data_IF_796981322992
#
_entry.id   IF_796981322992
#
_cell.length_a   1.000
_cell.length_b   1.000
_cell.length_c   1.000
_cell.angle_alpha   90.00
_cell.angle_beta   90.00
_cell.angle_gamma   90.00
#
_symmetry.space_group_name_H-M   'P 1'
#
loop_
_entity.id
_entity.type
_entity.pdbx_description
1 polymer ?
#
# COMPACT_ATOMS: atom_id res chain seq x y z
N UNK A 1 -2.84 -22.21 0.81
CA UNK A 1 -2.04 -21.12 1.05
C UNK A 1 -1.56 -20.53 -0.39
N UNK A 2 -0.88 -19.85 -0.43
CA UNK A 2 0.05 -19.24 -2.38
C UNK A 2 0.88 -20.00 -2.52
N UNK A 3 1.57 -19.72 -0.98
CA UNK A 3 2.97 -20.63 -1.40
C UNK A 3 2.88 -22.20 -0.74
N UNK A 4 1.52 -22.22 -0.03
CA UNK A 4 1.63 -24.12 -0.05
C UNK A 4 1.10 -24.65 -1.62
N UNK A 5 0.97 -24.02 -2.80
CA UNK A 5 0.39 -24.39 -4.05
C UNK A 5 1.24 -24.51 -4.57
N UNK A 6 2.35 -23.12 -4.11
CA UNK A 6 3.45 -23.17 -4.89
C UNK A 6 4.43 -24.39 -5.00
N UNK A 7 4.46 -24.36 -3.57
CA UNK A 7 5.51 -25.74 -3.36
C UNK A 7 4.81 -27.01 -4.00
N UNK A 8 3.68 -27.01 -4.02
CA UNK A 8 2.75 -28.57 -4.22
C UNK A 8 3.12 -28.53 -5.75
N UNK A 9 3.64 -27.38 -6.09
CA UNK A 9 3.17 -26.94 -7.52
C UNK A 9 4.88 -27.77 -8.27
N UNK A 10 5.63 -27.84 -7.09
CA UNK A 10 7.49 -27.81 -7.69
C UNK A 10 7.96 -26.94 -7.92
N UNK A 11 7.45 -25.40 -7.35
CA UNK A 11 8.09 -24.21 -7.53
C UNK A 11 9.40 -24.32 -6.03
N UNK A 12 10.31 -24.09 -6.46
CA UNK A 12 11.74 -23.79 -6.30
C UNK A 12 11.80 -22.79 -5.32
N UNK A 13 12.55 -22.79 -4.36
CA UNK A 13 13.05 -21.53 -3.28
C UNK A 13 13.77 -20.28 -4.29
N UNK A 14 14.04 -20.39 -5.57
CA UNK A 14 14.79 -20.01 -6.57
C UNK A 14 13.74 -19.31 -7.17
N UNK A 15 12.61 -19.79 -7.87
CA UNK A 15 11.71 -19.50 -8.43
C UNK A 15 10.61 -18.71 -7.97
N UNK A 16 10.78 -18.76 -6.59
CA UNK A 16 9.54 -17.51 -6.05
C UNK A 16 10.77 -16.28 -5.66
N UNK A 17 11.61 -16.72 -5.61
CA UNK A 17 12.72 -15.58 -5.32
C UNK A 17 12.82 -14.35 -6.79
N UNK A 18 12.88 -15.08 -7.85
CA UNK A 18 13.57 -15.01 -9.06
C UNK A 18 11.70 -13.92 -9.42
N UNK A 19 10.49 -15.00 -8.79
CA UNK A 19 9.33 -14.30 -9.42
C UNK A 19 8.94 -12.53 -8.77
N UNK A 20 9.37 -12.70 -7.18
CA UNK A 20 9.55 -11.23 -6.15
C UNK A 20 10.48 -10.28 -7.05
N UNK A 21 12.01 -10.86 -7.68
CA UNK A 21 12.60 -9.90 -7.78
C UNK A 21 12.45 -9.52 -9.16
N UNK A 22 11.37 -10.09 -10.15
CA UNK A 22 11.07 -9.69 -10.90
C UNK A 22 9.71 -8.47 -11.43
N UNK A 23 9.22 -8.61 -10.14
CA UNK A 23 8.35 -7.05 -9.64
C UNK A 23 8.73 -5.85 -10.18
N UNK A 24 8.55 -5.36 -10.69
CA UNK A 24 8.62 -3.84 -10.96
C UNK A 24 7.81 -3.20 -10.01
N UNK A 25 8.78 -1.73 -9.32
CA UNK A 25 7.56 -1.27 -8.68
C UNK A 25 7.58 0.31 -9.75
N UNK A 26 6.16 0.73 -9.15
CA UNK A 26 5.33 1.38 -9.72
C UNK A 26 6.22 3.05 -9.49
N UNK A 27 5.83 3.59 -11.45
CA UNK A 27 6.85 4.55 -11.61
C UNK A 27 6.88 5.66 -9.88
N UNK A 28 8.20 6.16 -9.59
CA UNK A 28 8.15 6.92 -8.29
C UNK A 28 8.03 6.53 -7.14
N UNK A 29 7.64 5.00 -6.80
CA UNK A 29 7.83 5.10 -5.63
C UNK A 29 8.97 5.28 -4.93
N UNK A 30 10.46 5.14 -5.65
CA UNK A 30 11.28 5.48 -4.62
C UNK A 30 11.95 7.18 -4.31
N UNK A 31 10.94 7.99 -5.20
CA UNK A 31 10.77 9.49 -5.41
C UNK A 31 10.08 10.02 -4.29
N UNK A 32 8.72 9.32 -4.30
CA UNK A 32 7.76 9.34 -3.39
C UNK A 32 8.16 9.38 -1.56
N UNK A 33 8.68 8.02 -1.55
CA UNK A 33 9.22 7.98 -0.33
C UNK A 33 10.25 8.53 0.15
N UNK A 34 11.89 9.04 -0.78
CA UNK A 34 12.63 9.88 -0.80
C UNK A 34 12.07 10.98 0.03
N UNK A 35 10.88 12.01 -0.65
CA UNK A 35 10.86 13.23 -0.77
C UNK A 35 9.35 13.31 0.42
N UNK A 36 8.69 12.11 0.60
CA UNK A 36 8.39 12.06 1.92
C UNK A 36 9.19 11.54 3.56
N UNK A 37 9.85 11.11 3.26
CA UNK A 37 11.13 10.94 4.60
C UNK A 37 11.53 12.70 4.83
N UNK A 38 12.09 13.17 3.49
CA UNK A 38 12.88 14.34 3.60
C UNK A 38 12.04 15.47 4.18
N UNK A 39 10.62 15.29 3.92
CA UNK A 39 9.39 16.34 4.40
C UNK A 39 8.94 15.78 5.78
N UNK A 40 10.00 15.39 6.50
CA UNK A 40 9.70 14.49 7.44
C UNK A 40 8.11 13.99 8.09
N UNK A 41 7.90 12.91 6.85
CA UNK A 41 6.57 12.14 6.69
C UNK A 41 6.90 10.99 7.59
N UNK A 42 6.37 10.71 8.68
CA UNK A 42 6.25 8.97 9.14
C UNK A 42 5.33 8.18 8.09
N UNK A 43 6.78 6.90 7.63
CA UNK A 43 5.69 5.87 6.09
C UNK A 43 5.74 4.46 6.88
N UNK A 44 4.52 4.57 6.91
CA UNK A 44 4.13 2.89 7.41
C UNK A 44 3.85 2.01 5.70
N UNK A 45 4.33 1.40 5.91
CA UNK A 45 4.08 0.34 5.01
C UNK A 45 2.94 -1.40 5.52
N UNK A 46 1.86 -1.36 5.57
CA UNK A 46 0.50 -2.33 5.71
C UNK A 46 0.52 -3.13 4.78
N UNK A 47 1.34 -4.34 3.99
CA UNK A 47 1.66 -5.35 3.29
C UNK A 47 2.13 -6.52 3.15
N UNK A 48 1.83 -7.35 2.32
CA UNK A 48 2.76 -8.30 2.15
C UNK A 48 4.51 -8.41 1.55
N UNK A 49 4.55 -7.62 1.33
CA UNK A 49 5.87 -7.42 0.75
C UNK A 49 7.20 -5.96 1.47
N UNK A 50 8.73 -6.59 0.88
CA UNK A 50 9.33 -5.16 1.90
C UNK A 50 9.84 -4.67 0.82
N UNK A 51 10.01 -3.44 1.15
CA UNK A 51 10.57 -2.51 0.48
C UNK A 51 11.35 -1.70 1.28
N UNK A 52 12.68 -1.04 1.25
CA UNK A 52 13.74 -0.40 2.19
C UNK A 52 12.88 1.51 2.49
N UNK A 53 13.75 2.40 2.96
CA UNK A 53 13.44 3.75 3.69
C UNK A 53 12.01 3.40 4.10
N UNK A 54 11.57 2.59 4.96
CA UNK A 54 10.26 2.92 5.61
C UNK A 54 10.43 2.51 7.18
N UNK A 55 9.43 3.55 7.51
CA UNK A 55 9.61 3.51 9.06
C UNK A 55 9.04 2.45 10.02
N UNK A 56 8.00 1.83 9.17
CA UNK A 56 7.45 0.45 10.19
C UNK A 56 7.27 -0.39 8.85
N UNK A 57 7.18 -0.90 9.22
CA UNK A 57 6.59 -2.26 7.68
C UNK A 57 5.64 -3.13 8.98
N UNK A 58 4.11 -3.41 8.84
CA UNK A 58 3.60 -4.27 9.18
C UNK A 58 2.98 -5.44 8.36
N UNK A 59 3.33 -6.65 8.22
CA UNK A 59 3.30 -7.95 7.43
C UNK A 59 3.31 -9.23 7.57
N UNK A 60 2.59 -9.84 7.12
CA UNK A 60 2.75 -11.52 7.59
C UNK A 60 4.25 -11.41 7.51
N UNK A 61 4.48 -12.13 9.07
CA UNK A 61 6.28 -12.97 8.78
C UNK A 61 6.79 -14.00 8.02
N UNK A 62 7.34 -13.73 7.11
CA UNK A 62 8.06 -14.99 5.83
C UNK A 62 8.87 -15.42 6.33
N UNK A 63 8.94 -16.52 6.31
CA UNK A 63 10.37 -17.84 6.68
C UNK A 63 10.54 -19.01 6.19
N UNK A 64 11.46 -19.48 5.59
CA UNK A 64 11.76 -20.59 5.05
C UNK A 64 12.31 -21.91 5.93
N UNK A 65 11.42 -22.83 5.80
CA UNK A 65 12.00 -24.08 6.18
C UNK A 65 11.98 -25.27 5.74
N UNK A 66 13.64 -25.26 5.21
CA UNK A 66 14.01 -26.22 4.22
C UNK A 66 13.26 -25.48 2.71
N UNK A 67 13.51 -25.94 2.03
CA UNK A 67 12.72 -25.62 0.69
C UNK A 67 11.18 -25.09 0.61
N UNK A 68 10.72 -24.88 1.91
CA UNK A 68 9.27 -24.24 1.75
C UNK A 68 9.13 -22.84 2.52
N UNK A 69 8.24 -22.02 2.17
CA UNK A 69 7.98 -21.00 1.99
C UNK A 69 6.56 -20.81 3.46
N UNK A 70 6.82 -20.39 4.84
CA UNK A 70 5.97 -20.42 5.59
C UNK A 70 5.49 -18.90 5.93
N UNK A 71 4.40 -18.36 6.43
CA UNK A 71 3.69 -17.62 6.28
C UNK A 71 3.00 -17.42 8.14
N UNK A 72 3.74 -16.70 8.59
CA UNK A 72 3.05 -16.49 10.18
C UNK A 72 1.74 -15.47 10.09
N UNK A 73 0.70 -15.29 10.42
CA UNK A 73 -0.19 -14.32 10.41
C UNK A 73 0.57 -12.97 11.47
N UNK A 74 0.66 -11.79 10.91
CA UNK A 74 0.75 -10.58 11.57
C UNK A 74 -0.20 -10.62 12.88
N UNK A 75 -1.84 -10.80 13.03
CA UNK A 75 -2.12 -10.65 13.79
C UNK A 75 -3.33 -11.86 14.06
N UNK A 76 -4.38 -12.10 14.71
CA UNK A 76 -5.12 -12.92 15.45
C UNK A 76 -6.79 -12.43 15.32
N UNK A 77 -7.17 -12.02 14.53
CA UNK A 77 -8.32 -10.68 14.65
C UNK A 77 -9.71 -11.77 14.41
N UNK A 78 -10.85 -11.84 14.92
CA UNK A 78 -11.82 -12.53 15.24
C UNK A 78 -12.81 -11.38 14.57
N UNK A 79 -13.07 -9.68 14.61
CA UNK A 79 -14.06 -9.05 14.75
C UNK A 79 -13.73 -8.05 13.62
N UNK A 80 -12.99 -7.91 12.79
CA UNK A 80 -13.24 -7.03 11.02
C UNK A 80 -14.19 -8.01 10.76
N UNK A 81 -15.43 -7.86 10.36
CA UNK A 81 -15.64 -8.78 9.26
C UNK A 81 -15.79 -9.11 7.67
N UNK A 82 -14.63 -7.65 7.24
CA UNK A 82 -14.50 -7.63 5.91
C UNK A 82 -13.37 -8.07 5.62
N UNK A 83 -12.02 -8.21 6.91
CA UNK A 83 -10.89 -8.49 6.35
C UNK A 83 -10.85 -9.80 6.97
N UNK A 84 -9.28 -10.23 6.28
CA UNK A 84 -9.19 -11.72 6.68
C UNK A 84 -8.65 -12.07 7.94
N UNK A 85 -8.63 -13.15 8.86
CA UNK A 85 -7.66 -12.98 10.20
C UNK A 85 -6.73 -12.85 10.61
N UNK A 86 -5.73 -12.83 9.37
CA UNK A 86 -4.20 -12.49 9.67
C UNK A 86 -3.75 -11.32 9.62
N UNK A 87 -4.68 -10.55 8.90
CA UNK A 87 -3.98 -8.96 8.71
C UNK A 87 -5.45 -8.31 8.54
N UNK A 88 -5.94 -7.39 8.87
CA UNK A 88 -6.72 -6.00 9.32
C UNK A 88 -6.15 -5.20 9.12
N UNK A 89 -5.77 -4.34 7.92
CA UNK A 89 -4.94 -3.13 7.77
C UNK A 89 -5.67 -1.81 8.25
N UNK A 90 -6.49 -1.98 8.63
CA UNK A 90 -7.62 -1.10 9.48
C UNK A 90 -6.93 -1.06 11.51
N UNK A 91 -6.99 -2.18 11.61
CA UNK A 91 -6.53 -2.02 12.79
C UNK A 91 -5.08 -1.96 12.65
N UNK A 92 -4.20 -2.50 11.72
CA UNK A 92 -2.83 -2.34 11.90
C UNK A 92 -2.18 -1.00 11.97
N UNK A 93 -3.33 -0.09 11.27
CA UNK A 93 -3.35 1.37 11.11
C UNK A 93 -4.05 2.12 12.20
N UNK A 94 -4.75 1.82 13.28
CA UNK A 94 -5.37 1.88 14.14
C UNK A 94 -4.23 2.10 15.49
N UNK A 95 -3.66 1.19 15.43
CA UNK A 95 -2.24 0.47 16.21
C UNK A 95 -1.41 1.27 16.13
N UNK A 96 -0.91 1.43 15.23
CA UNK A 96 -0.08 2.53 14.72
C UNK A 96 -0.29 4.10 15.32
N UNK A 97 -1.51 4.24 15.09
CA UNK A 97 -1.99 5.87 15.41
C UNK A 97 -1.91 6.15 16.86
N UNK A 98 -2.31 4.34 17.78
CA UNK A 98 -3.01 4.79 19.31
C UNK A 98 -2.27 6.26 20.16
N UNK A 99 -0.82 6.53 20.09
CA UNK A 99 -0.08 6.91 20.63
C UNK A 99 1.14 8.33 19.76
N UNK A 100 -0.01 8.41 18.63
CA UNK A 100 0.64 9.46 17.69
C UNK A 100 -0.93 10.46 17.11
N UNK A 101 -0.26 11.76 17.30
CA UNK A 101 -1.09 12.32 16.48
C UNK A 101 -0.74 12.98 15.42
N UNK A 102 -1.34 13.12 13.78
CA UNK A 102 -1.60 13.43 13.04
C UNK A 102 -1.99 14.16 12.54
N UNK A 103 -1.54 15.46 11.81
CA UNK A 103 -2.58 16.46 11.28
C UNK A 103 -2.65 16.28 10.01
N UNK A 104 -2.57 15.65 8.93
CA UNK A 104 -2.67 15.09 8.09
C UNK A 104 -2.33 13.38 7.85
N UNK A 105 -3.30 12.28 7.19
CA UNK A 105 -3.20 10.70 7.45
C UNK A 105 -3.29 11.15 5.87
N UNK A 106 -2.32 10.26 5.15
CA UNK A 106 -2.33 9.73 3.36
C UNK A 106 -2.30 8.04 3.32
N UNK A 107 -3.43 7.25 2.90
CA UNK A 107 -3.16 6.04 2.76
C UNK A 107 -3.26 6.06 1.08
N UNK A 108 -2.58 5.10 0.39
CA UNK A 108 -2.34 4.83 -0.76
C UNK A 108 -2.16 3.06 -0.18
N UNK A 109 -3.50 2.63 -1.65
CA UNK A 109 -3.80 1.18 -2.24
C UNK A 109 -4.62 0.97 -3.29
N UNK A 110 -4.48 -0.54 -3.72
CA UNK A 110 -4.99 -0.62 -4.81
C UNK A 110 -6.29 -1.90 -4.57
N UNK A 111 -5.69 -2.38 -3.46
CA UNK A 111 -6.26 -4.11 -3.39
C UNK A 111 -7.97 -3.96 -2.49
N UNK A 112 -8.54 -5.06 -2.88
CA UNK A 112 -9.92 -4.90 -2.19
C UNK A 112 -9.76 -4.86 -0.46
N UNK A 113 -8.50 -5.62 0.04
CA UNK A 113 -8.08 -5.25 1.33
C UNK A 113 -7.63 -4.35 2.01
N UNK A 114 -7.46 -3.31 0.85
CA UNK A 114 -7.32 -1.66 1.53
C UNK A 114 -8.29 -0.99 1.81
N UNK A 115 -9.85 -1.69 1.17
CA UNK A 115 -10.99 -1.04 1.49
C UNK A 115 -11.40 -0.25 2.79
N UNK A 116 -11.13 -1.41 3.26
CA UNK A 116 -10.99 -1.27 5.37
C UNK A 116 -10.72 -0.22 5.57
N UNK A 117 -9.64 0.35 5.43
CA UNK A 117 -8.88 1.61 6.18
C UNK A 117 -9.37 2.86 5.36
N UNK A 118 -9.82 2.20 3.96
CA UNK A 118 -10.21 3.73 3.48
C UNK A 118 -11.14 4.37 4.02
N UNK A 119 -12.63 3.35 4.61
CA UNK A 119 -13.93 3.53 5.50
C UNK A 119 -13.62 3.75 6.86
N UNK A 120 -12.29 3.81 7.91
CA UNK A 120 -12.00 4.48 9.14
C UNK A 120 -11.54 5.82 9.20
N UNK A 121 -10.43 6.18 7.68
CA UNK A 121 -9.89 7.13 7.86
C UNK A 121 -10.88 8.66 8.32
N UNK A 122 -10.83 9.45 8.77
CA UNK A 122 -11.37 10.70 9.08
C UNK A 122 -11.36 11.88 8.12
N UNK A 123 -12.31 12.58 7.81
CA UNK A 123 -12.38 13.39 7.09
C UNK A 123 -11.17 14.32 5.98
N UNK A 124 -10.37 14.98 7.39
CA UNK A 124 -9.48 15.17 6.71
C UNK A 124 -8.63 14.37 6.01
N UNK A 125 -8.67 13.09 6.41
CA UNK A 125 -7.61 12.51 5.61
C UNK A 125 -7.53 12.40 4.27
N UNK A 126 -6.81 11.85 3.16
CA UNK A 126 -6.40 11.49 1.99
C UNK A 126 -6.36 9.98 1.46
N UNK A 127 -7.17 9.71 0.54
CA UNK A 127 -7.10 8.34 -0.04
C UNK A 127 -6.93 8.74 -1.71
N UNK A 128 -5.87 7.37 -1.67
CA UNK A 128 -5.40 7.29 -2.68
C UNK A 128 -5.51 6.20 -3.84
N UNK A 129 -7.04 5.85 -3.89
CA UNK A 129 -6.94 4.52 -4.89
C UNK A 129 -6.21 4.27 -6.10
N UNK A 130 -5.65 3.56 -6.57
CA UNK A 130 -5.62 2.99 -7.60
C UNK A 130 -6.09 3.10 -8.84
N UNK A 131 -6.15 3.93 -9.45
CA UNK A 131 -6.76 4.01 -10.75
C UNK A 131 -6.89 2.78 -11.44
N UNK A 132 -8.08 1.97 -11.75
CA UNK A 132 -8.36 0.43 -12.12
C UNK A 132 -8.27 -0.57 -11.70
N UNK A 133 -7.87 -0.46 -10.12
CA UNK A 133 -8.10 -1.78 -9.41
C UNK A 133 -9.26 -1.57 -8.47
N UNK A 134 -9.93 -2.82 -7.50
CA UNK A 134 -10.94 -3.19 -6.94
C UNK A 134 -11.16 -2.04 -6.20
N UNK A 135 -9.88 -0.98 -5.52
CA UNK A 135 -9.96 -0.61 -4.69
C UNK A 135 -10.94 1.13 -5.29
N UNK A 136 -10.55 1.52 -6.15
CA UNK A 136 -10.98 2.29 -7.34
C UNK A 136 -12.40 2.21 -7.39
N UNK A 137 -12.69 0.85 -7.71
CA UNK A 137 -13.82 0.19 -8.30
C UNK A 137 -15.16 0.36 -6.94
N UNK A 138 -14.78 -0.24 -5.82
CA UNK A 138 -15.26 -0.29 -4.93
C UNK A 138 -15.54 1.55 -4.23
N UNK A 139 -14.72 2.35 -4.24
CA UNK A 139 -15.00 3.48 -3.68
C UNK A 139 -16.44 4.26 -4.46
N UNK A 140 -15.92 4.04 -5.79
CA UNK A 140 -16.94 4.83 -6.69
C UNK A 140 -18.54 3.91 -6.90
N UNK A 141 -18.33 2.65 -5.96
CA UNK A 141 -19.71 2.18 -6.11
C UNK A 141 -20.60 2.76 -4.61
N UNK A 142 -19.43 2.83 -3.56
CA UNK A 142 -19.88 2.95 -2.82
C UNK A 142 -20.31 5.09 -2.41
N UNK A 143 -19.65 5.91 -3.17
CA UNK A 143 -20.16 7.14 -3.13
C UNK A 143 -20.74 7.20 -3.69
N UNK A 144 -21.46 6.69 -4.91
CA UNK A 144 -22.57 7.14 -5.33
C UNK A 144 -24.01 6.32 -4.64
N UNK A 145 -23.77 5.83 -4.05
CA UNK A 145 -24.73 5.12 -2.78
C UNK A 145 -25.44 6.56 -2.13
N UNK A 146 -26.67 6.31 -1.49
CA UNK A 146 -27.28 7.08 -0.52
C UNK A 146 -26.48 7.18 0.81
N UNK A 147 -25.55 6.52 1.37
CA UNK A 147 -24.81 5.61 2.09
C UNK A 147 -23.26 6.21 2.11
N UNK A 148 -22.33 7.15 1.53
CA UNK A 148 -21.18 7.02 1.14
C UNK A 148 -20.39 6.49 2.49
N UNK A 149 -19.78 5.22 2.30
CA UNK A 149 -18.56 4.59 3.55
C UNK A 149 -17.43 5.21 3.77
N UNK A 150 -16.90 6.39 2.70
CA UNK A 150 -15.85 6.73 2.83
C UNK A 150 -15.43 8.02 3.19
N UNK A 151 -15.37 8.73 4.04
CA UNK A 151 -15.08 9.91 4.73
C UNK A 151 -14.25 11.01 4.10
N UNK A 152 -12.66 10.65 3.77
CA UNK A 152 -11.71 10.64 3.71
C UNK A 152 -11.69 11.62 2.32
N UNK A 153 -11.06 12.59 2.03
CA UNK A 153 -10.76 12.99 0.91
C UNK A 153 -10.58 12.00 -0.48
N UNK A 154 -10.80 11.51 -1.59
CA UNK A 154 -10.24 10.73 -2.70
C UNK A 154 -9.81 11.28 -3.47
N UNK A 155 -8.53 10.60 -4.07
CA UNK A 155 -7.70 11.38 -5.47
C UNK A 155 -7.21 10.35 -6.07
N UNK A 156 -7.76 9.68 -7.15
CA UNK A 156 -7.18 8.33 -7.60
C UNK A 156 -6.07 8.75 -8.22
N UNK A 157 -5.15 7.67 -8.16
CA UNK A 157 -3.54 7.93 -9.01
C UNK A 157 -3.66 6.60 -9.50
N UNK A 158 -2.61 7.04 -10.53
CA UNK A 158 -2.09 6.15 -11.84
C UNK A 158 -0.60 5.78 -11.72
N UNK A 159 0.60 6.77 -11.02
CA UNK A 159 1.96 6.47 -10.62
C UNK A 159 2.26 7.48 -9.51
N UNK A 160 3.03 6.84 -9.19
CA UNK A 160 3.31 7.82 -7.51
C UNK A 160 4.11 9.83 -7.77
N UNK A 161 4.20 10.03 -9.06
CA UNK A 161 4.50 11.47 -9.06
C UNK A 161 3.11 11.63 -9.32
N UNK A 162 1.62 11.54 -9.65
CA UNK A 162 0.46 12.15 -9.37
C UNK A 162 0.70 12.25 -8.09
N UNK A 163 0.57 11.47 -6.62
CA UNK A 163 0.60 11.49 -5.50
C UNK A 163 1.72 12.78 -4.88
N UNK A 164 3.12 12.72 -5.55
CA UNK A 164 3.53 13.82 -5.33
C UNK A 164 3.07 15.22 -5.62
N UNK A 165 2.64 15.25 -6.42
CA UNK A 165 2.18 16.83 -7.05
C UNK A 165 0.70 17.24 -6.34
N UNK A 166 0.15 15.71 -5.60
CA UNK A 166 -1.26 16.35 -4.65
C UNK A 166 -0.92 16.73 -3.35
N UNK A 167 0.40 15.51 -3.01
CA UNK A 167 0.68 16.46 -1.91
C UNK A 167 1.48 17.22 -1.30
N UNK A 168 2.58 17.75 -2.39
CA UNK A 168 3.15 19.38 -2.61
C UNK A 168 3.13 19.92 -3.76
N UNK A 169 2.05 20.54 -4.10
CA UNK A 169 1.33 21.44 -5.00
C UNK A 169 2.52 22.26 -5.26
N UNK A 170 3.29 22.58 -6.54
CA UNK A 170 3.91 23.57 -7.16
C UNK A 170 5.45 23.06 -6.22
N UNK A 171 6.18 22.24 -5.57
CA UNK A 171 7.14 21.60 -4.94
C UNK A 171 8.23 20.89 -5.92
N UNK A 172 7.90 19.84 -6.21
CA UNK A 172 8.34 19.25 -7.28
C UNK A 172 7.75 19.38 -8.73
N UNK A 173 7.98 20.09 -9.65
CA UNK A 173 8.04 20.03 -10.99
C UNK A 173 9.10 19.30 -11.75
N UNK A 174 8.44 18.36 -12.24
CA UNK A 174 9.62 17.10 -13.63
C UNK A 174 10.38 18.34 -14.50
N UNK A 175 11.45 17.99 -14.43
CA UNK A 175 11.77 18.69 -15.37
C UNK A 175 12.28 17.72 -16.51
N UNK A 176 11.59 17.80 -17.69
CA UNK A 176 11.33 17.05 -18.58
C UNK A 176 13.16 17.25 -19.18
N UNK A 177 13.49 16.66 -18.82
CA UNK A 177 15.24 16.65 -19.44
C UNK A 177 14.56 15.28 -20.82
N UNK A 178 13.80 16.30 -21.67
CA UNK A 178 14.05 15.41 -23.34
C UNK A 178 15.86 15.34 -23.66
N UNK A 179 16.45 13.88 -23.72
CA UNK A 179 17.27 13.67 -24.22
C UNK A 179 17.17 13.81 -25.77
N UNK A 180 17.32 15.14 -26.21
CA UNK A 180 17.84 14.81 -27.77
C UNK A 180 18.91 14.19 -28.07
N UNK A 181 18.79 12.86 -28.47
CA UNK A 181 20.07 12.14 -29.04
C UNK A 181 19.61 12.94 -30.45
N UNK A 182 20.59 13.71 -30.33
CA UNK A 182 21.61 13.97 -31.71
C UNK A 182 22.84 13.17 -32.59
N UNK A 183 22.59 12.59 -33.27
CA UNK A 183 23.76 11.84 -34.44
C UNK A 183 23.70 10.52 -34.05
#
# INVERSE_FOLDING_TARGET
MVFEHAYSAGLSQEDILDSIASMRPNPGVEKLISILAAEGWDIVLITDANTSNITKIITNRAFWQGDRLFIEPCMRQTTCPRCPSNLCKSRALAEWCTNRSYDRIVYCGDGRNDFCPATFLPANAIVFPRRGYPLDDLIKKTMASPTPQVKARIVPWSDCYSIIQTIFPGKFVETNTVTTQHM
#
